data_IF_853013695232
#
_entry.id   IF_853013695232
#
_cell.length_a   1.000
_cell.length_b   1.000
_cell.length_c   1.000
_cell.angle_alpha   90.00
_cell.angle_beta   90.00
_cell.angle_gamma   90.00
#
_symmetry.space_group_name_H-M   'P 1'
#
loop_
_entity.id
_entity.type
_entity.pdbx_description
1 polymer ?
#
# COMPACT_ATOMS: atom_id res chain seq x y z
N UNK A 1 -0.31 -15.72 -13.95
CA UNK A 1 1.26 -16.40 -12.94
C UNK A 1 2.00 -16.95 -13.96
N UNK A 2 3.30 -16.75 -14.59
CA UNK A 2 4.12 -17.72 -15.05
C UNK A 2 4.84 -18.94 -13.65
N UNK A 3 5.21 -18.37 -13.04
CA UNK A 3 6.04 -19.70 -12.52
C UNK A 3 5.81 -18.89 -10.73
N UNK A 4 5.94 -20.28 -9.46
CA UNK A 4 5.84 -19.96 -8.29
C UNK A 4 6.88 -21.23 -7.98
N UNK A 5 8.39 -20.83 -7.94
CA UNK A 5 9.07 -21.99 -7.59
C UNK A 5 9.02 -22.61 -6.49
N UNK A 6 8.50 -21.68 -5.27
CA UNK A 6 8.82 -21.96 -3.81
C UNK A 6 7.48 -23.23 -3.89
N UNK A 7 6.41 -23.14 -4.86
CA UNK A 7 5.12 -23.85 -4.62
C UNK A 7 4.07 -22.75 -3.32
N UNK A 8 4.21 -21.57 -3.18
CA UNK A 8 3.81 -21.15 -1.83
C UNK A 8 2.50 -20.82 -2.17
N UNK A 9 1.84 -20.39 -3.95
CA UNK A 9 0.60 -20.78 -3.93
C UNK A 9 0.04 -21.73 -4.02
N UNK A 10 0.42 -23.03 -3.99
CA UNK A 10 0.10 -24.50 -4.10
C UNK A 10 -1.18 -24.50 -3.53
N UNK A 11 -1.50 -23.95 -2.38
CA UNK A 11 -2.71 -24.87 -1.92
C UNK A 11 -3.71 -23.71 -2.20
N UNK A 12 -3.71 -22.57 -3.21
CA UNK A 12 -4.63 -21.70 -4.18
C UNK A 12 -5.90 -22.31 -4.97
N UNK A 13 -6.37 -23.50 -4.79
CA UNK A 13 -7.34 -24.74 -4.98
C UNK A 13 -8.61 -24.61 -4.49
N UNK A 14 -8.71 -24.20 -3.19
CA UNK A 14 -9.92 -24.39 -2.46
C UNK A 14 -11.25 -23.48 -2.75
N UNK A 15 -12.45 -23.57 -2.70
CA UNK A 15 -13.21 -22.32 -2.80
C UNK A 15 -12.79 -21.56 -1.46
N UNK A 16 -12.62 -22.01 -0.03
CA UNK A 16 -12.12 -21.17 0.86
C UNK A 16 -10.98 -20.08 0.61
N UNK A 17 -10.98 -19.25 -0.04
CA UNK A 17 -9.77 -18.30 -0.01
C UNK A 17 -9.15 -17.75 1.50
N UNK A 18 -9.70 -17.77 2.42
CA UNK A 18 -9.32 -17.59 3.78
C UNK A 18 -8.13 -18.65 3.95
N UNK A 19 -8.10 -20.14 3.70
CA UNK A 19 -7.21 -20.85 3.55
C UNK A 19 -6.01 -20.71 2.59
N UNK A 20 -5.86 -19.80 2.00
CA UNK A 20 -4.76 -19.72 0.97
C UNK A 20 -3.36 -19.00 1.85
N UNK A 21 -1.97 -19.52 1.36
CA UNK A 21 -1.03 -18.55 1.70
C UNK A 21 -1.25 -17.15 1.33
N UNK A 22 -0.70 -16.43 2.37
CA UNK A 22 -0.60 -14.63 2.12
C UNK A 22 -1.76 -14.29 1.61
N UNK A 23 -3.39 -14.78 2.17
CA UNK A 23 -4.37 -14.51 1.99
C UNK A 23 -4.93 -14.11 3.52
N UNK A 24 -5.05 -13.09 3.84
CA UNK A 24 -5.85 -12.41 5.09
C UNK A 24 -7.36 -12.45 5.36
N UNK A 25 -8.00 -13.13 5.99
CA UNK A 25 -9.76 -12.52 6.00
C UNK A 25 -9.80 -11.79 7.62
N UNK A 26 -10.91 -10.67 6.91
CA UNK A 26 -11.88 -10.22 8.71
C UNK A 26 -13.03 -10.67 8.24
N UNK A 27 -13.48 -10.96 9.54
CA UNK A 27 -15.28 -10.48 9.78
C UNK A 27 -15.32 -8.70 8.78
N UNK A 28 -16.74 -8.64 8.36
CA UNK A 28 -16.99 -7.36 8.04
C UNK A 28 -17.80 -6.59 8.92
N UNK A 29 -17.28 -5.16 9.47
CA UNK A 29 -17.86 -4.40 10.16
C UNK A 29 -19.77 -4.13 9.93
N UNK A 30 -20.20 -4.38 9.35
CA UNK A 30 -21.89 -4.42 8.83
C UNK A 30 -22.44 -5.96 9.32
N UNK A 31 -21.77 -6.89 8.97
CA UNK A 31 -22.00 -8.23 9.73
C UNK A 31 -20.61 -9.26 9.44
N UNK A 32 -20.86 -9.32 11.01
CA UNK A 32 -19.83 -10.13 11.41
C UNK A 32 -19.66 -12.04 11.10
N UNK A 33 -20.63 -12.25 10.62
CA UNK A 33 -20.71 -13.37 10.08
C UNK A 33 -20.35 -13.94 8.47
N UNK A 34 -19.73 -12.68 7.74
CA UNK A 34 -19.32 -12.56 6.56
C UNK A 34 -17.76 -12.16 6.61
N UNK A 35 -16.98 -13.39 6.23
CA UNK A 35 -15.32 -13.25 5.69
C UNK A 35 -15.25 -11.99 4.52
N UNK A 36 -14.54 -11.45 4.89
CA UNK A 36 -14.28 -10.89 3.44
C UNK A 36 -12.02 -10.80 3.38
N UNK A 37 -12.10 -10.97 2.34
CA UNK A 37 -10.44 -11.01 2.01
C UNK A 37 -9.81 -9.71 1.93
N UNK A 38 -9.38 -9.58 3.26
CA UNK A 38 -8.58 -7.95 3.71
C UNK A 38 -7.69 -7.49 3.55
N UNK A 39 -6.93 -8.70 3.32
CA UNK A 39 -4.83 -8.27 3.25
C UNK A 39 -4.76 -9.32 2.16
N UNK A 40 -3.73 -9.55 1.08
CA UNK A 40 -2.97 -10.68 0.51
C UNK A 40 -1.33 -10.09 0.70
N UNK A 41 -0.41 -10.26 1.45
CA UNK A 41 0.90 -10.42 1.75
C UNK A 41 1.28 -11.84 1.28
N UNK A 42 2.01 -11.61 -0.43
CA UNK A 42 2.90 -12.17 -0.80
C UNK A 42 4.38 -11.59 -1.28
N UNK A 43 4.35 -11.34 0.22
CA UNK A 43 6.27 -10.57 0.00
C UNK A 43 7.20 -11.56 -0.40
N UNK A 44 8.32 -11.66 -0.66
CA UNK A 44 9.98 -11.98 -0.79
C UNK A 44 9.39 -13.77 -1.49
N UNK A 45 8.04 -14.26 -2.37
CA UNK A 45 7.81 -15.51 -2.65
C UNK A 45 8.92 -16.03 -3.78
N UNK A 46 9.19 -14.98 -4.52
CA UNK A 46 9.87 -15.10 -5.91
C UNK A 46 8.96 -15.24 -6.92
N UNK A 47 7.76 -15.23 -6.86
CA UNK A 47 6.45 -15.16 -8.11
C UNK A 47 7.23 -14.86 -9.50
N UNK A 48 6.85 -15.14 -10.56
CA UNK A 48 6.98 -14.92 -11.78
C UNK A 48 5.29 -14.31 -12.33
N UNK A 49 4.92 -13.35 -12.83
CA UNK A 49 3.75 -13.29 -13.40
C UNK A 49 3.36 -11.74 -13.69
N UNK A 50 2.09 -11.58 -13.82
CA UNK A 50 1.38 -9.82 -13.67
C UNK A 50 -0.12 -10.16 -12.78
N UNK A 51 -0.38 -8.41 -12.07
CA UNK A 51 -1.57 -8.45 -11.25
C UNK A 51 -2.73 -8.92 -12.54
N UNK A 52 -3.49 -9.90 -12.15
CA UNK A 52 -4.90 -9.93 -12.86
C UNK A 52 -5.89 -8.81 -12.49
N UNK A 53 -6.54 -8.84 -13.70
CA UNK A 53 -7.53 -7.70 -13.78
C UNK A 53 -8.60 -7.89 -12.76
N UNK A 54 -8.78 -9.38 -12.52
CA UNK A 54 -10.05 -9.94 -11.43
C UNK A 54 -9.41 -9.40 -10.07
N UNK A 55 -8.91 -9.40 -10.04
CA UNK A 55 -7.75 -8.45 -8.40
C UNK A 55 -8.97 -7.62 -8.06
N UNK A 56 -9.39 -6.63 -9.05
CA UNK A 56 -10.20 -5.51 -8.94
C UNK A 56 -11.31 -6.40 -7.89
N UNK A 57 -11.88 -7.19 -8.15
CA UNK A 57 -13.07 -7.91 -7.53
C UNK A 57 -12.95 -8.30 -6.10
N UNK A 58 -11.77 -7.68 -5.42
CA UNK A 58 -11.73 -7.93 -3.90
C UNK A 58 -11.70 -6.65 -3.25
N UNK A 59 -12.86 -6.48 -3.64
CA UNK A 59 -13.24 -4.41 -2.73
C UNK A 59 -12.88 -4.22 -1.83
N UNK A 60 -13.08 -5.56 -1.03
CA UNK A 60 -12.39 -5.19 0.82
C UNK A 60 -10.95 -5.05 0.98
N UNK A 61 -10.09 -5.25 0.17
CA UNK A 61 -8.78 -5.14 0.78
C UNK A 61 -8.19 -4.19 0.53
N UNK A 62 -7.84 -3.77 2.01
CA UNK A 62 -7.10 -3.00 2.81
C UNK A 62 -5.20 -3.10 2.03
N UNK A 63 -4.71 -4.18 2.48
CA UNK A 63 -3.74 -4.11 2.56
C UNK A 63 -3.24 -5.33 1.08
N UNK A 64 -2.42 -4.66 0.37
CA UNK A 64 -1.92 -5.08 -0.52
C UNK A 64 -0.21 -5.45 -0.83
N UNK A 65 0.26 -6.29 -0.49
CA UNK A 65 1.84 -6.27 0.19
C UNK A 65 2.38 -7.39 -1.42
N UNK A 66 3.08 -7.16 -2.20
CA UNK A 66 3.48 -8.03 -3.46
C UNK A 66 4.91 -7.36 -3.32
N UNK A 67 5.54 -6.94 -2.23
CA UNK A 67 7.21 -6.56 -2.37
C UNK A 67 8.06 -7.78 -2.65
N UNK A 68 9.40 -7.44 -3.59
CA UNK A 68 10.12 -8.60 -3.91
C UNK A 68 10.12 -9.91 -4.58
N UNK A 69 9.24 -9.20 -5.88
CA UNK A 69 8.71 -10.37 -6.47
C UNK A 69 9.28 -10.60 -8.13
N UNK A 70 8.61 -10.92 -8.81
CA UNK A 70 9.23 -10.56 -9.92
C UNK A 70 7.89 -10.57 -10.94
N UNK A 71 6.91 -9.95 -11.04
CA UNK A 71 5.63 -9.57 -11.45
C UNK A 71 5.96 -8.33 -12.12
N UNK A 72 5.63 -8.63 -13.20
CA UNK A 72 5.70 -7.43 -14.60
C UNK A 72 4.60 -6.47 -15.42
N UNK A 73 4.65 -5.73 -16.22
CA UNK A 73 3.32 -5.70 -17.08
C UNK A 73 3.43 -4.37 -16.79
N UNK A 74 1.93 -3.37 -16.31
CA UNK A 74 1.44 -2.62 -16.04
C UNK A 74 0.82 -3.12 -15.05
N UNK A 75 0.62 -2.06 -13.55
CA UNK A 75 -0.92 -2.11 -12.79
C UNK A 75 -1.50 -2.18 -13.31
N UNK A 76 -2.59 -3.34 -13.51
CA UNK A 76 -3.93 -2.71 -14.09
C UNK A 76 -5.57 -2.16 -13.44
N UNK A 77 -5.86 -1.27 -14.63
CA UNK A 77 -6.88 -0.66 -14.21
C UNK A 77 -7.72 -0.48 -13.34
N UNK A 78 -8.32 -1.67 -12.92
CA UNK A 78 -9.07 -2.39 -11.88
C UNK A 78 -8.54 -2.56 -10.55
N UNK A 79 -7.58 -2.17 -10.35
CA UNK A 79 -6.76 -1.95 -9.17
C UNK A 79 -7.81 -0.52 -8.79
N UNK A 80 -8.70 0.14 -9.36
CA UNK A 80 -9.23 1.29 -8.83
C UNK A 80 -10.05 1.02 -8.54
N UNK A 81 -10.96 0.12 -8.35
CA UNK A 81 -12.06 -0.56 -7.55
C UNK A 81 -11.54 -1.35 -5.94
N UNK A 82 -10.72 -0.95 -5.64
CA UNK A 82 -10.17 -1.46 -4.01
C UNK A 82 -10.44 -0.30 -3.22
N UNK A 83 -11.55 0.01 -3.26
CA UNK A 83 -11.85 1.72 -2.60
C UNK A 83 -11.35 1.76 -1.22
N UNK A 84 -11.11 0.46 -0.23
CA UNK A 84 -10.68 0.57 0.90
C UNK A 84 -8.85 -0.03 1.15
N UNK A 85 -8.33 -0.02 0.03
CA UNK A 85 -6.60 -0.37 -0.65
C UNK A 85 -5.78 0.85 0.21
N UNK A 86 -5.40 0.46 1.32
CA UNK A 86 -4.85 1.63 2.32
C UNK A 86 -3.45 1.78 2.19
N UNK A 87 -3.07 0.46 2.01
CA UNK A 87 -1.11 0.20 1.40
C UNK A 87 -1.21 -0.87 0.36
N UNK A 88 -0.60 0.16 -0.61
CA UNK A 88 0.28 -0.88 -1.60
C UNK A 88 1.40 -0.93 -1.75
N UNK A 89 2.47 -2.10 -1.27
CA UNK A 89 3.79 -2.38 -1.53
C UNK A 89 3.94 -3.03 -2.52
N UNK A 90 4.18 -2.79 -4.03
CA UNK A 90 4.66 -3.44 -4.80
C UNK A 90 6.05 -3.00 -5.24
N UNK A 91 7.28 -2.72 -4.15
CA UNK A 91 8.34 -2.62 -4.11
C UNK A 91 9.05 -3.53 -5.05
N UNK A 92 10.35 -3.28 -5.46
CA UNK A 92 11.69 -4.37 -5.91
C UNK A 92 10.35 -5.74 -6.80
N UNK A 93 10.05 -4.98 -8.13
CA UNK A 93 9.28 -6.11 -8.81
C UNK A 93 10.15 -5.56 -10.19
N UNK A 94 9.40 -5.94 -11.37
CA UNK A 94 9.70 -5.74 -13.21
C UNK A 94 8.75 -5.02 -13.73
N UNK A 95 7.42 -4.09 -12.87
CA UNK A 95 6.60 -3.35 -13.77
C UNK A 95 7.05 -2.53 -14.23
N UNK A 96 6.04 -2.37 -15.27
CA UNK A 96 7.11 -1.18 -16.59
C UNK A 96 5.82 0.03 -16.77
N UNK A 97 6.16 1.03 -17.22
CA UNK A 97 4.88 1.44 -18.34
C UNK A 97 4.75 2.71 -17.47
N UNK A 98 3.76 3.94 -17.37
CA UNK A 98 3.95 5.21 -17.27
C UNK A 98 3.50 5.37 -15.10
N UNK A 99 3.53 5.94 -14.54
CA UNK A 99 3.01 6.06 -13.11
C UNK A 99 1.56 5.45 -13.07
N UNK A 100 1.41 4.76 -12.31
CA UNK A 100 -0.18 4.09 -12.67
C UNK A 100 -0.90 4.88 -11.49
N UNK A 101 -1.64 5.66 -12.62
CA UNK A 101 -2.69 6.80 -11.89
C UNK A 101 -4.24 6.39 -11.85
N UNK A 102 -3.87 4.69 -11.52
CA UNK A 102 -5.26 4.28 -10.38
C UNK A 102 -4.24 4.54 -9.21
N UNK A 103 -3.14 4.91 -8.59
CA UNK A 103 -3.04 5.42 -7.21
C UNK A 103 -4.12 6.44 -6.97
N UNK A 104 -3.93 7.18 -7.56
CA UNK A 104 -4.92 8.82 -7.85
C UNK A 104 -5.95 8.47 -7.30
N UNK A 105 -6.77 7.05 -7.92
CA UNK A 105 -8.63 6.73 -7.95
C UNK A 105 -8.73 6.20 -6.08
N UNK A 106 -7.66 5.44 -5.82
CA UNK A 106 -7.84 5.16 -4.43
C UNK A 106 -7.46 5.83 -3.29
N UNK A 107 -9.56 5.85 -2.87
CA UNK A 107 -9.15 7.31 -2.25
C UNK A 107 -9.15 7.05 -0.57
N UNK A 108 -8.79 5.73 -0.05
CA UNK A 108 -8.49 5.21 1.39
C UNK A 108 -7.24 4.85 0.99
N UNK A 109 -6.23 5.32 -0.54
CA UNK A 109 -4.93 5.31 -0.01
C UNK A 109 -3.61 6.29 1.04
N UNK A 110 -2.90 5.53 1.58
CA UNK A 110 -2.25 6.42 2.83
C UNK A 110 -0.62 5.86 2.05
N UNK A 111 -0.29 4.67 1.96
CA UNK A 111 1.09 4.35 1.69
C UNK A 111 1.04 3.73 0.34
N UNK A 112 2.23 4.62 -0.02
CA UNK A 112 2.28 3.72 -1.89
C UNK A 112 3.84 3.59 -1.84
N UNK A 113 4.54 2.53 -1.80
CA UNK A 113 5.41 2.21 -2.33
C UNK A 113 6.27 1.20 -3.81
N UNK A 114 6.57 2.20 -4.61
CA UNK A 114 6.79 1.47 -6.39
C UNK A 114 8.16 1.40 -6.34
N UNK A 115 9.00 1.66 -5.04
CA UNK A 115 10.70 1.76 -5.56
C UNK A 115 10.74 -0.06 -6.43
N UNK A 116 12.28 0.24 -7.16
CA UNK A 116 13.00 -0.52 -7.56
C UNK A 116 11.76 -1.31 -8.42
N UNK A 117 11.32 -0.22 -9.53
CA UNK A 117 10.90 -0.79 -10.61
C UNK A 117 11.37 -0.27 -12.23
N UNK A 118 10.65 -0.30 -13.20
CA UNK A 118 10.90 0.61 -14.25
C UNK A 118 9.84 1.59 -14.91
N UNK A 119 9.20 1.95 -13.82
CA UNK A 119 8.43 3.36 -14.28
C UNK A 119 8.90 4.43 -14.94
N UNK A 120 8.40 4.99 -16.04
CA UNK A 120 8.19 6.07 -16.62
C UNK A 120 7.95 7.17 -16.55
N UNK A 121 8.44 8.13 -17.70
CA UNK A 121 7.32 9.29 -17.93
C UNK A 121 7.04 10.05 -16.51
N UNK A 122 6.44 11.21 -16.78
CA UNK A 122 6.19 12.42 -15.61
C UNK A 122 5.49 11.96 -14.13
N UNK A 123 5.71 12.68 -12.84
CA UNK A 123 4.73 11.92 -12.29
C UNK A 123 3.64 13.33 -12.41
N UNK A 124 2.54 12.65 -12.37
CA UNK A 124 1.11 13.87 -12.34
C UNK A 124 1.47 14.32 -11.19
N UNK A 125 1.23 15.91 -10.95
CA UNK A 125 1.28 16.83 -10.02
C UNK A 125 -0.05 16.70 -8.90
N UNK A 126 -1.31 16.06 -9.31
CA UNK A 126 -2.09 15.31 -9.02
C UNK A 126 -1.74 14.44 -7.86
N UNK A 127 -1.05 13.45 -7.89
CA UNK A 127 -0.22 12.85 -6.70
C UNK A 127 -0.13 13.57 -5.80
N UNK A 128 0.68 15.15 -5.36
CA UNK A 128 0.93 15.47 -4.74
C UNK A 128 -0.59 16.60 -3.68
N UNK A 129 -1.35 16.42 -4.62
CA UNK A 129 -2.47 17.06 -3.48
C UNK A 129 -2.96 15.55 -2.88
N UNK A 130 -2.42 14.56 -3.57
CA UNK A 130 -3.50 13.43 -2.28
C UNK A 130 -3.00 13.71 -0.60
N UNK A 131 -3.68 13.03 0.09
CA UNK A 131 -3.17 13.24 1.43
C UNK A 131 -2.52 11.74 1.91
N UNK A 132 -1.41 11.30 1.10
CA UNK A 132 -0.77 10.21 1.73
C UNK A 132 0.27 10.64 2.43
N UNK A 133 0.14 9.38 3.20
CA UNK A 133 1.06 9.83 4.65
C UNK A 133 2.61 9.20 4.27
N UNK A 134 2.68 8.36 3.41
CA UNK A 134 4.39 7.77 2.97
C UNK A 134 4.03 7.58 1.22
N UNK A 135 4.93 7.84 0.53
CA UNK A 135 5.00 8.03 -1.03
C UNK A 135 6.76 7.12 -0.96
N UNK A 136 6.81 6.82 -1.36
CA UNK A 136 8.19 5.88 -1.99
C UNK A 136 8.24 5.34 -3.91
N UNK A 137 9.29 6.22 -4.33
CA UNK A 137 9.36 6.56 -5.91
C UNK A 137 10.42 6.01 -6.66
N UNK A 138 11.63 5.93 -5.62
CA UNK A 138 13.27 5.95 -6.50
C UNK A 138 13.24 5.27 -6.94
N UNK A 139 14.25 4.72 -7.48
CA UNK A 139 15.21 3.32 -8.45
C UNK A 139 13.64 3.10 -9.54
N UNK A 140 13.48 3.95 -10.32
CA UNK A 140 12.61 4.59 -11.43
C UNK A 140 13.06 5.05 -12.43
N UNK A 141 12.56 5.04 -13.50
CA UNK A 141 12.78 5.64 -14.47
C UNK A 141 11.94 7.46 -14.84
N UNK A 142 11.62 7.56 -13.69
CA UNK A 142 10.52 8.81 -14.11
C UNK A 142 11.32 10.06 -14.26
N UNK A 143 10.89 10.81 -15.57
CA UNK A 143 11.07 12.16 -15.45
C UNK A 143 11.25 12.84 -14.76
N UNK A 144 11.66 14.41 -14.35
CA UNK A 144 12.14 15.20 -13.74
C UNK A 144 11.03 16.95 -13.86
N UNK A 145 10.44 16.71 -15.53
CA UNK A 145 9.93 17.71 -16.03
C UNK A 145 8.85 18.31 -15.39
N UNK A 146 8.47 17.66 -14.33
CA UNK A 146 6.60 18.38 -13.97
C UNK A 146 7.27 18.88 -12.29
N UNK A 147 8.36 18.91 -11.61
CA UNK A 147 8.76 19.29 -10.36
C UNK A 147 9.40 20.77 -10.27
N UNK A 148 8.81 21.86 -11.45
CA UNK A 148 9.58 23.14 -11.43
C UNK A 148 8.56 24.07 -10.92
N UNK A 149 7.56 23.72 -10.30
CA UNK A 149 6.34 24.06 -9.34
C UNK A 149 5.90 24.03 -8.38
N UNK A 150 6.52 22.62 -7.91
CA UNK A 150 5.93 21.68 -6.74
C UNK A 150 6.89 22.22 -5.60
N UNK A 151 7.80 22.48 -5.72
CA UNK A 151 8.66 23.03 -4.79
C UNK A 151 8.34 24.61 -3.37
N UNK A 152 7.28 25.26 -4.09
CA UNK A 152 7.14 26.31 -3.49
C UNK A 152 6.13 25.92 -2.75
N UNK A 153 4.70 24.69 -2.46
CA UNK A 153 3.53 25.25 -2.40
C UNK A 153 3.93 24.37 -1.13
N UNK A 154 4.84 23.47 -0.63
CA UNK A 154 4.70 22.57 0.33
C UNK A 154 4.90 23.17 1.23
N UNK A 155 5.82 24.50 1.15
CA UNK A 155 6.43 25.32 2.24
C UNK A 155 4.90 25.94 3.06
N UNK A 156 3.78 26.57 2.17
CA UNK A 156 3.03 27.40 2.86
C UNK A 156 1.64 26.74 2.99
N UNK A 157 1.52 25.22 3.42
CA UNK A 157 0.38 25.01 3.61
C UNK A 157 0.90 23.81 4.89
N UNK A 158 1.85 23.57 4.92
CA UNK A 158 2.49 23.27 6.42
C UNK A 158 2.15 24.05 7.45
N UNK A 159 2.10 25.82 7.10
CA UNK A 159 1.87 26.90 8.15
C UNK A 159 0.27 26.73 8.60
N UNK A 160 -0.33 26.42 8.02
CA UNK A 160 -2.02 26.46 7.76
C UNK A 160 -2.43 25.43 9.31
N UNK A 161 -1.90 24.41 8.88
CA UNK A 161 -2.21 22.83 9.56
C UNK A 161 -2.09 23.13 11.10
N UNK A 162 -0.77 23.71 11.98
CA UNK A 162 -0.58 23.55 12.70
C UNK A 162 -1.75 24.35 13.71
N UNK A 163 -2.15 25.19 13.36
CA UNK A 163 -3.52 26.17 13.83
C UNK A 163 -4.87 25.66 13.24
N UNK A 164 -5.35 24.89 14.26
CA UNK A 164 -7.17 24.46 14.15
C UNK A 164 -7.36 22.84 14.54
N UNK A 165 -6.90 22.43 15.76
CA UNK A 165 -7.32 22.33 17.41
C UNK A 165 -8.32 20.65 17.38
N UNK A 166 -8.58 20.05 18.14
CA UNK A 166 -8.04 19.58 19.44
C UNK A 166 -8.86 18.22 19.47
N UNK A 167 -7.88 16.80 20.10
CA UNK A 167 -7.91 15.78 20.60
C UNK A 167 -9.80 15.05 20.66
N UNK A 168 -8.84 13.50 20.73
CA UNK A 168 -9.67 12.33 21.04
C UNK A 168 -8.67 10.97 21.47
N UNK A 169 -8.77 10.58 22.08
CA UNK A 169 -7.42 9.95 22.21
C UNK A 169 -8.47 7.92 22.36
N UNK A 170 -7.72 6.74 21.41
CA UNK A 170 -8.01 5.59 21.88
C UNK A 170 -7.16 4.60 22.89
N UNK A 171 -7.98 4.78 24.15
CA UNK A 171 -7.69 3.86 24.37
C UNK A 171 -7.16 2.40 24.55
N UNK A 172 -5.92 1.99 25.21
CA UNK A 172 -5.48 0.85 25.56
C UNK A 172 -5.90 0.91 26.93
N UNK A 173 -6.50 -0.31 27.59
CA UNK A 173 -6.88 -0.85 28.59
C UNK A 173 -5.67 -2.53 28.26
N UNK A 174 -5.35 -3.00 28.95
CA UNK A 174 -4.85 -2.79 30.33
C UNK A 174 -3.99 -4.29 30.78
N UNK A 175 -3.24 -3.83 31.29
CA UNK A 175 -2.51 -4.27 32.52
C UNK A 175 -0.93 -4.65 32.70
N UNK A 176 0.00 -3.84 33.47
CA UNK A 176 -0.03 -3.92 34.97
C UNK A 176 1.29 -4.88 35.16
N UNK A 177 1.88 -4.32 35.75
CA UNK A 177 3.79 -4.80 36.44
C UNK A 177 4.70 -3.89 37.19
N UNK A 178 4.87 -3.19 38.21
CA UNK A 178 5.68 -3.02 39.05
C UNK A 178 7.28 -2.11 38.73
N UNK A 179 6.90 -0.86 38.89
CA UNK A 179 7.84 0.14 39.83
C UNK A 179 9.29 0.63 39.58
N UNK A 180 9.43 1.57 40.25
CA UNK A 180 10.48 2.39 39.28
C UNK A 180 12.43 1.99 39.89
N UNK A 181 13.18 3.11 38.99
CA UNK A 181 13.88 4.03 39.46
C UNK A 181 14.82 4.47 38.40
N UNK A 182 14.83 5.84 37.94
CA UNK A 182 15.99 7.12 37.71
C UNK A 182 17.36 6.86 37.12
N UNK A 183 17.71 7.16 35.96
CA UNK A 183 18.59 8.60 36.10
C UNK A 183 18.47 9.30 34.19
N UNK A 184 18.28 10.24 33.89
CA UNK A 184 19.12 11.65 34.63
C UNK A 184 19.63 11.96 32.97
N UNK A 185 19.34 12.83 32.79
CA UNK A 185 20.18 13.78 31.33
C UNK A 185 21.57 13.58 31.32
N UNK A 186 22.55 13.89 30.59
CA UNK A 186 23.29 14.56 30.04
C UNK A 186 23.53 15.22 28.76
N UNK A 187 23.56 16.27 28.17
CA UNK A 187 24.04 17.16 26.86
C UNK A 187 24.38 16.19 25.39
#
# INVERSE_FOLDING_TARGET
>A
MYSDTHNFTGNWVSPDLCSYHGVFCTATPDDPSVNVVANIDINDIDIVGYLPVELGILADIALLHIKSNRLCSIIPQNISHLKLLHELDACNNRFVGLFPDVALRLLSLKHLDLRFNDFKGELLSMLFDKELDIIFLNDNHFSSQMLDNFGNLQSLRRHHRQQQDPLLPFKQHRQDGNHPQRARFDK
#
